data_IF_039738727652
#
_entry.id   IF_039738727652
#
_cell.length_a   1.000
_cell.length_b   1.000
_cell.length_c   1.000
_cell.angle_alpha   90.00
_cell.angle_beta   90.00
_cell.angle_gamma   90.00
#
_symmetry.space_group_name_H-M   'P 1'
#
loop_
_entity.id
_entity.type
_entity.pdbx_description
1 polymer ?
#
# COMPACT_ATOMS: atom_id res chain seq x y z
N UNK A 1 -11.47 -2.20 20.55
CA UNK A 1 -10.72 -3.33 21.45
C UNK A 1 -9.71 -3.56 20.85
N UNK A 2 -8.29 -3.96 21.44
CA UNK A 2 -7.65 -4.72 20.94
C UNK A 2 -6.39 -3.27 20.19
N UNK A 3 -6.50 -2.10 20.77
CA UNK A 3 -5.46 -1.37 20.24
C UNK A 3 -3.60 -1.51 20.31
N UNK A 4 -3.70 -1.97 21.53
CA UNK A 4 -2.50 -2.16 21.55
C UNK A 4 -1.54 -3.24 21.16
N UNK A 5 -2.75 -4.22 20.72
CA UNK A 5 -2.24 -5.73 20.15
C UNK A 5 -2.01 -5.15 18.66
N UNK A 6 -2.89 -4.62 17.91
CA UNK A 6 -3.17 -4.02 16.85
C UNK A 6 -1.21 -3.39 16.47
N UNK A 7 -1.60 -2.17 17.33
CA UNK A 7 0.24 -1.88 17.11
C UNK A 7 1.52 -2.45 17.17
N UNK A 8 1.37 -4.02 18.02
CA UNK A 8 2.30 -4.19 18.80
C UNK A 8 2.84 -5.28 17.21
N UNK A 9 1.84 -5.60 16.72
CA UNK A 9 1.79 -6.50 15.46
C UNK A 9 2.22 -5.97 14.30
N UNK A 10 1.73 -4.68 14.00
CA UNK A 10 2.39 -3.84 13.05
C UNK A 10 3.55 -3.70 13.07
N UNK A 11 3.62 -3.04 14.55
CA UNK A 11 5.63 -2.83 14.56
C UNK A 11 6.57 -3.94 14.53
N UNK A 12 5.96 -5.21 15.08
CA UNK A 12 7.00 -6.07 14.85
C UNK A 12 7.20 -6.47 13.32
N UNK A 13 5.91 -6.73 12.53
CA UNK A 13 5.63 -6.73 11.31
C UNK A 13 6.86 -5.77 10.29
N UNK A 14 6.58 -4.46 10.92
CA UNK A 14 7.69 -3.50 10.78
C UNK A 14 9.09 -4.09 10.71
N UNK A 15 9.75 -4.54 11.58
CA UNK A 15 11.00 -4.49 12.16
C UNK A 15 11.38 -5.72 11.36
N UNK A 16 10.32 -6.88 11.50
CA UNK A 16 10.99 -7.92 10.73
C UNK A 16 11.26 -7.59 8.90
N UNK A 17 10.39 -7.10 8.07
CA UNK A 17 10.71 -6.70 6.82
C UNK A 17 11.75 -5.78 6.56
N UNK A 18 12.13 -4.74 7.97
CA UNK A 18 13.25 -3.80 8.02
C UNK A 18 14.65 -4.37 8.22
N UNK A 19 14.40 -5.97 8.98
CA UNK A 19 15.75 -6.79 9.18
C UNK A 19 16.22 -7.62 7.57
N UNK A 20 14.94 -8.41 7.45
CA UNK A 20 14.90 -8.96 6.02
C UNK A 20 15.51 -7.50 4.81
N UNK A 21 15.38 -6.45 4.87
CA UNK A 21 15.64 -5.40 3.69
C UNK A 21 16.81 -5.37 3.80
N UNK A 22 17.54 -5.10 5.02
CA UNK A 22 18.84 -4.54 5.36
C UNK A 22 20.00 -5.77 5.02
N UNK A 23 19.63 -7.17 5.37
CA UNK A 23 20.42 -7.98 4.66
C UNK A 23 19.87 -8.28 3.50
N UNK A 24 18.86 -8.47 2.97
CA UNK A 24 18.62 -8.91 1.43
C UNK A 24 17.49 -7.69 0.37
N UNK A 25 18.26 -6.39 0.46
CA UNK A 25 17.10 -5.52 -0.45
C UNK A 25 16.23 -5.93 -1.06
N UNK A 26 16.70 -7.05 -2.22
CA UNK A 26 15.31 -7.24 -2.92
C UNK A 26 14.26 -8.19 -2.48
N UNK A 27 15.09 -9.14 -1.30
CA UNK A 27 13.85 -10.10 -1.03
C UNK A 27 12.73 -8.83 -0.04
N UNK A 28 14.01 -7.88 1.12
CA UNK A 28 12.87 -7.01 1.51
C UNK A 28 11.51 -6.57 1.12
N UNK A 29 12.61 -5.88 -0.23
CA UNK A 29 11.04 -5.38 -1.17
C UNK A 29 10.49 -6.30 -1.94
N UNK A 30 10.45 -7.39 -2.30
CA UNK A 30 9.42 -8.37 -2.52
C UNK A 30 8.36 -8.56 -1.70
N UNK A 31 9.05 -8.44 -0.11
CA UNK A 31 8.10 -9.19 0.93
C UNK A 31 7.31 -7.80 1.37
N UNK A 32 7.70 -6.53 1.56
CA UNK A 32 7.25 -4.91 1.55
C UNK A 32 6.09 -4.82 0.62
N UNK A 33 6.37 -5.20 -0.83
CA UNK A 33 5.28 -5.09 -1.77
C UNK A 33 4.26 -5.81 -1.55
N UNK A 34 3.81 -7.53 -1.05
CA UNK A 34 2.71 -7.46 -0.49
C UNK A 34 1.85 -6.59 0.20
N UNK A 35 0.70 -6.52 0.14
CA UNK A 35 -0.42 -5.77 0.67
C UNK A 35 -0.97 -5.76 2.65
N UNK A 36 0.34 -6.07 3.18
CA UNK A 36 0.15 -6.77 4.68
C UNK A 36 -0.67 -6.17 5.23
N UNK A 37 -0.81 -4.61 5.62
CA UNK A 37 -1.57 -3.56 6.03
C UNK A 37 -2.70 -3.61 6.15
N UNK A 38 -3.16 -3.92 4.86
CA UNK A 38 -4.48 -4.87 4.06
C UNK A 38 -4.85 -5.24 4.67
N UNK A 39 -4.18 -6.59 4.58
CA UNK A 39 -4.30 -7.82 4.91
C UNK A 39 -4.69 -8.19 6.30
N UNK A 40 -3.85 -7.23 7.43
CA UNK A 40 -4.12 -7.28 8.60
C UNK A 40 -5.09 -6.52 8.72
N UNK A 41 -5.47 -5.49 8.25
CA UNK A 41 -6.95 -4.22 8.21
C UNK A 41 -8.40 -5.70 8.07
N UNK A 42 -7.97 -6.28 6.95
CA UNK A 42 -9.36 -7.16 6.75
C UNK A 42 -9.14 -8.33 8.06
N UNK A 43 -8.12 -9.03 8.42
CA UNK A 43 -8.55 -10.02 9.46
C UNK A 43 -9.12 -9.22 10.96
N UNK A 44 -8.91 -7.61 10.80
CA UNK A 44 -8.55 -7.49 12.18
C UNK A 44 -10.78 -7.18 11.75
N UNK A 45 -11.12 -6.70 10.38
CA UNK A 45 -11.96 -6.21 10.18
C UNK A 45 -13.46 -7.25 10.43
N UNK A 46 -12.73 -8.88 10.03
CA UNK A 46 -13.78 -10.07 9.85
C UNK A 46 -13.63 -9.87 11.65
N UNK A 47 -12.30 -10.18 12.46
CA UNK A 47 -12.34 -10.37 13.82
C UNK A 47 -13.20 -9.39 14.58
N UNK A 48 -14.14 -8.54 13.96
CA UNK A 48 -14.83 -7.57 14.37
C UNK A 48 -16.29 -7.47 14.00
N UNK A 49 -16.70 -9.12 13.36
CA UNK A 49 -17.69 -9.19 12.82
C UNK A 49 -18.30 -8.15 11.77
N UNK A 50 -18.02 -7.81 10.98
CA UNK A 50 -17.39 -7.23 9.88
C UNK A 50 -18.66 -7.70 8.83
N UNK A 51 -19.62 -7.07 7.66
CA UNK A 51 -19.87 -7.91 7.00
C UNK A 51 -19.48 -8.43 5.77
N UNK A 52 -19.76 -9.64 5.71
CA UNK A 52 -18.77 -9.96 4.08
C UNK A 52 -19.03 -9.34 3.05
N UNK A 53 -20.23 -8.68 2.79
CA UNK A 53 -20.05 -6.93 2.27
C UNK A 53 -19.03 -6.31 2.20
N UNK A 54 -18.96 -5.86 3.53
CA UNK A 54 -18.22 -4.54 3.81
C UNK A 54 -16.42 -5.24 3.15
N UNK A 55 -16.06 -6.41 3.97
CA UNK A 55 -15.07 -6.98 4.09
C UNK A 55 -14.65 -6.94 1.95
N UNK A 56 -15.55 -7.51 1.33
CA UNK A 56 -15.42 -7.20 -0.17
C UNK A 56 -15.50 -6.43 -0.63
N UNK A 57 -16.04 -5.00 -0.04
CA UNK A 57 -16.12 -3.83 -0.67
C UNK A 57 -15.03 -3.22 -0.08
N UNK A 58 -14.49 -3.40 0.70
CA UNK A 58 -12.61 -3.19 1.19
C UNK A 58 -11.97 -3.96 0.58
N UNK A 59 -11.81 -4.79 0.25
CA UNK A 59 -10.84 -5.70 -0.21
C UNK A 59 -10.64 -5.08 -2.16
N UNK A 60 -11.85 -5.03 -2.67
CA UNK A 60 -12.16 -4.38 -3.82
C UNK A 60 -11.15 -2.95 -3.81
N UNK A 61 -11.31 -1.98 -2.88
CA UNK A 61 -10.90 -0.99 -2.84
C UNK A 61 -9.34 -1.03 -2.59
N UNK A 62 -8.89 -2.09 -2.28
CA UNK A 62 -7.67 -2.30 -2.16
C UNK A 62 -7.14 -2.64 -3.84
N UNK A 63 -7.86 -3.55 -4.00
CA UNK A 63 -7.36 -4.16 -5.60
C UNK A 63 -7.26 -3.02 -6.37
N UNK A 64 -8.23 -2.02 -6.40
CA UNK A 64 -8.17 -0.68 -7.53
C UNK A 64 -7.37 0.06 -7.21
N UNK A 65 -7.22 0.30 -5.27
CA UNK A 65 -6.11 1.38 -5.25
C UNK A 65 -4.38 0.46 -6.08
N UNK A 66 -4.12 -0.55 -5.85
CA UNK A 66 -2.88 -1.11 -6.74
C UNK A 66 -2.32 -0.95 -7.62
N UNK A 67 -2.69 -0.46 -8.43
CA UNK A 67 -2.34 0.31 -9.74
C UNK A 67 -1.70 1.50 -9.78
N UNK A 68 -2.37 2.33 -8.67
CA UNK A 68 -1.81 3.49 -8.14
C UNK A 68 -0.58 3.66 -7.40
N UNK A 69 -0.46 2.63 -6.59
CA UNK A 69 0.64 2.36 -5.53
C UNK A 69 1.57 2.10 -6.77
N UNK A 70 1.61 1.20 -7.25
CA UNK A 70 2.18 0.71 -8.74
C UNK A 70 3.58 1.79 -9.20
N UNK A 71 2.47 2.83 -9.35
CA UNK A 71 2.85 4.16 -10.12
C UNK A 71 4.08 5.41 -9.03
N UNK A 72 3.47 5.10 -7.58
CA UNK A 72 4.21 5.54 -6.64
C UNK A 72 5.64 5.54 -6.75
N UNK A 73 5.68 3.85 -6.64
CA UNK A 73 6.97 3.19 -6.63
C UNK A 73 7.66 3.21 -7.90
N UNK A 74 7.14 3.37 -9.32
CA UNK A 74 7.56 3.43 -10.00
C UNK A 74 8.97 4.58 -10.19
N UNK A 75 7.61 5.63 -9.96
CA UNK A 75 8.41 7.81 -9.58
C UNK A 75 9.18 7.37 -8.21
N UNK A 76 9.19 6.60 -7.50
CA UNK A 76 10.02 6.59 -6.65
C UNK A 76 11.55 6.11 -6.36
N UNK A 77 11.52 5.13 -7.65
CA UNK A 77 12.90 4.58 -8.23
C UNK A 77 13.04 4.96 -9.13
N UNK A 78 12.28 5.81 -9.89
CA UNK A 78 13.00 6.57 -11.25
C UNK A 78 14.00 7.88 -10.30
N UNK A 79 12.72 8.41 -9.13
CA UNK A 79 14.06 9.34 -8.64
C UNK A 79 14.94 9.17 -8.30
N UNK A 80 14.84 8.36 -7.39
CA UNK A 80 16.63 7.86 -6.38
C UNK A 80 17.54 7.23 -7.41
N UNK A 81 17.44 7.10 -9.07
CA UNK A 81 17.93 6.61 -9.38
C UNK A 81 19.20 7.88 -10.06
N UNK A 82 17.39 9.23 -10.29
CA UNK A 82 18.34 10.14 -10.93
C UNK A 82 18.60 11.07 -9.32
N UNK A 83 19.66 10.76 -8.88
CA UNK A 83 19.87 11.13 -7.11
C UNK A 83 18.78 11.93 -6.53
N UNK A 84 17.41 12.21 -6.25
CA UNK A 84 16.58 13.05 -5.76
C UNK A 84 17.05 12.59 -4.26
N UNK A 85 16.71 13.19 -2.93
CA UNK A 85 16.31 12.92 -1.77
C UNK A 85 15.27 12.22 -1.76
N UNK A 86 15.23 11.02 -0.59
CA UNK A 86 14.26 10.47 -0.42
C UNK A 86 12.62 11.01 -0.25
N UNK A 87 12.64 12.05 0.56
CA UNK A 87 11.67 12.71 1.07
C UNK A 87 10.80 13.44 -0.46
N UNK A 88 12.32 14.27 -0.97
CA UNK A 88 11.55 14.30 -2.95
C UNK A 88 10.86 13.34 -3.68
N UNK A 89 11.33 12.61 -3.16
CA UNK A 89 11.29 11.15 -4.42
C UNK A 89 9.77 10.39 -4.03
N UNK A 90 9.73 10.24 -2.76
CA UNK A 90 8.27 9.87 -2.12
C UNK A 90 6.88 11.14 -2.09
N UNK A 91 7.03 12.47 -2.31
CA UNK A 91 6.60 13.35 -2.13
C UNK A 91 6.10 14.04 -3.97
N UNK A 92 7.06 13.22 -4.87
CA UNK A 92 6.73 12.72 -6.17
C UNK A 92 5.66 11.80 -6.42
N UNK A 93 6.38 10.54 -5.80
CA UNK A 93 5.28 9.35 -6.06
C UNK A 93 4.16 9.77 -5.40
N UNK A 94 3.60 10.16 -4.38
CA UNK A 94 2.46 10.65 -3.73
C UNK A 94 1.68 11.39 -4.51
N UNK A 95 2.19 12.53 -5.16
CA UNK A 95 1.62 13.41 -6.22
C UNK A 95 1.03 12.00 -7.52
N UNK A 96 1.79 11.66 -8.24
CA UNK A 96 1.75 10.68 -9.36
C UNK A 96 0.69 9.24 -8.88
N UNK A 97 0.94 9.36 -7.33
CA UNK A 97 -0.59 8.51 -6.94
C UNK A 97 -1.80 8.91 -6.90
N UNK A 98 -1.56 9.85 -6.68
CA UNK A 98 -3.23 11.06 -6.69
C UNK A 98 -3.38 11.26 -7.90
N UNK A 99 -2.87 11.52 -8.91
CA UNK A 99 -2.85 11.68 -10.33
C UNK A 99 -3.78 10.45 -11.12
N UNK A 100 -2.56 9.07 -10.63
CA UNK A 100 -3.25 7.85 -11.28
C UNK A 100 -4.56 7.50 -10.78
N UNK A 101 -5.13 8.07 -9.35
CA UNK A 101 -6.14 7.59 -9.31
C UNK A 101 -7.46 8.51 -9.56
N UNK A 102 -6.78 9.89 -9.84
CA UNK A 102 -7.99 10.67 -10.74
C UNK A 102 -8.21 10.41 -11.86
N UNK A 103 -7.45 9.30 -12.65
CA UNK A 103 -7.27 9.04 -13.68
C UNK A 103 -8.26 8.03 -14.08
N UNK A 104 -8.04 6.92 -13.17
CA UNK A 104 -8.60 5.92 -12.74
C UNK A 104 -10.00 5.90 -12.86
N UNK A 105 -10.64 6.84 -11.84
CA UNK A 105 -11.99 7.35 -11.57
C UNK A 105 -12.68 8.10 -12.86
N UNK A 106 -11.91 8.60 -13.46
CA UNK A 106 -12.35 9.69 -14.65
C UNK A 106 -12.67 8.50 -15.68
N UNK A 107 -11.43 7.67 -16.11
CA UNK A 107 -11.97 6.55 -16.98
C UNK A 107 -13.01 5.24 -16.93
N UNK A 108 -12.98 5.10 -15.67
CA UNK A 108 -14.30 4.20 -14.98
C UNK A 108 -15.55 5.22 -15.24
N UNK A 109 -16.04 6.27 -15.15
CA UNK A 109 -17.09 7.06 -15.09
C UNK A 109 -17.27 7.33 -16.40
N UNK A 110 -16.15 7.18 -17.41
CA UNK A 110 -16.30 7.56 -18.65
C UNK A 110 -17.12 6.63 -19.75
N UNK A 111 -16.28 5.02 -19.45
CA UNK A 111 -16.87 3.88 -19.91
C UNK A 111 -18.08 3.26 -19.32
N UNK A 112 -18.20 3.67 -18.36
CA UNK A 112 -19.70 2.99 -17.45
C UNK A 112 -20.58 4.52 -16.86
N UNK A 113 -20.38 5.68 -17.37
CA UNK A 113 -21.59 6.65 -16.85
C UNK A 113 -22.35 7.05 -17.92
#
# INVERSE_FOLDING_TARGET
>A
MFLIVKIGVSAILIAIITEIARKSPEMGGMIAALPLVSLLSLFWLSVQGESLKHLSQFAKGVLWGFPATAVLLLIVVLSLKASFPVIISVVFGICGWGGCLMLQKALIHAIFG
#
